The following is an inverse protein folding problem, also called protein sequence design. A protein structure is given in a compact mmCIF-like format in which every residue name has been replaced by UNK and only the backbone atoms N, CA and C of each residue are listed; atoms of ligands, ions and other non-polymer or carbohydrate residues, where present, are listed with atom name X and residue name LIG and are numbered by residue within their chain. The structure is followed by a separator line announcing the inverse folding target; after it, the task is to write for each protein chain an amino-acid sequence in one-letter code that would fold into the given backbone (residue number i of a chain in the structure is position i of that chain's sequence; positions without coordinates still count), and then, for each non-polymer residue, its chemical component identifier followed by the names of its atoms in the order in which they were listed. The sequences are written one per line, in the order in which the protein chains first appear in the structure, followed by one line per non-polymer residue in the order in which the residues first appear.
data_IF_847750032537
#
_entry.id   IF_847750032537
#
_cell.length_a   1.000
_cell.length_b   1.000
_cell.length_c   1.000
_cell.angle_alpha   90.00
_cell.angle_beta   90.00
_cell.angle_gamma   90.00
#
_symmetry.space_group_name_H-M   'P 1'
#
loop_
_entity.id
_entity.type
_entity.pdbx_description
1 polymer ?
#
# COMPACT_ATOMS: atom_id res chain seq x y z
N UNK A 1 24.02 -16.64 41.75
CA UNK A 1 24.48 -15.89 40.54
C UNK A 1 25.55 -15.70 39.67
N UNK A 2 26.73 -15.33 40.46
CA UNK A 2 27.90 -14.95 40.29
C UNK A 2 28.93 -16.43 39.57
N UNK A 3 28.65 -17.30 40.43
CA UNK A 3 28.75 -18.86 39.72
C UNK A 3 28.68 -19.53 38.49
N UNK A 4 27.25 -18.86 38.28
CA UNK A 4 27.37 -19.60 36.84
C UNK A 4 27.73 -19.14 35.47
N UNK A 5 28.03 -18.10 35.46
CA UNK A 5 28.54 -16.86 34.71
C UNK A 5 29.36 -17.68 34.00
N UNK A 6 30.63 -18.12 35.20
CA UNK A 6 31.81 -18.52 34.77
C UNK A 6 31.59 -20.01 33.81
N UNK A 7 30.66 -20.71 34.08
CA UNK A 7 30.65 -21.98 33.57
C UNK A 7 30.32 -21.71 31.83
N UNK A 8 31.52 -22.20 31.41
CA UNK A 8 31.51 -21.94 29.68
C UNK A 8 30.61 -23.50 29.38
N UNK A 9 29.49 -22.96 28.74
CA UNK A 9 28.56 -24.29 28.19
C UNK A 9 27.90 -23.15 26.94
N UNK A 10 26.94 -24.06 25.88
CA UNK A 10 25.76 -23.60 24.96
C UNK A 10 24.85 -23.07 26.13
N UNK A 11 24.50 -21.89 26.17
CA UNK A 11 23.14 -21.41 26.78
C UNK A 11 21.80 -22.48 26.12
N UNK A 12 20.89 -22.60 26.59
CA UNK A 12 19.89 -23.29 27.28
C UNK A 12 19.08 -22.57 25.80
N UNK A 13 18.78 -23.09 24.98
CA UNK A 13 18.07 -22.80 24.04
C UNK A 13 16.74 -21.77 24.70
N UNK A 14 16.63 -20.65 24.26
CA UNK A 14 15.24 -19.62 24.78
C UNK A 14 13.87 -20.53 23.80
N UNK A 15 12.86 -20.58 24.59
CA UNK A 15 11.49 -20.50 24.40
C UNK A 15 11.03 -19.80 23.42
N UNK A 16 11.08 -18.28 23.99
CA UNK A 16 10.30 -17.40 23.66
C UNK A 16 11.54 -16.80 22.82
N UNK A 17 11.02 -16.31 21.75
CA UNK A 17 11.43 -15.13 20.98
C UNK A 17 11.86 -14.06 21.97
N UNK A 18 12.79 -12.63 21.29
CA UNK A 18 12.85 -11.53 21.98
C UNK A 18 11.39 -10.83 21.19
N UNK A 19 10.82 -9.86 22.47
CA UNK A 19 9.04 -9.52 21.53
C UNK A 19 10.03 -8.17 20.29
N UNK A 20 9.00 -7.87 19.20
CA UNK A 20 9.16 -7.28 18.03
C UNK A 20 9.38 -5.86 18.66
N UNK A 21 10.94 -5.69 17.56
CA UNK A 21 11.38 -3.89 17.89
C UNK A 21 10.11 -3.32 17.38
N UNK A 22 10.26 -1.81 18.82
CA UNK A 22 9.31 -1.18 18.53
C UNK A 22 9.39 0.17 17.82
N UNK A 23 10.24 -0.07 16.76
CA UNK A 23 10.72 0.55 15.36
C UNK A 23 11.41 -0.06 14.51
N UNK A 24 10.64 -0.70 13.23
CA UNK A 24 11.15 -1.24 11.85
C UNK A 24 11.18 -0.36 11.06
N UNK A 25 12.51 0.24 10.57
CA UNK A 25 12.63 0.78 9.23
C UNK A 25 12.40 0.33 7.97
N UNK A 26 11.49 0.65 6.82
CA UNK A 26 11.53 -0.27 6.10
C UNK A 26 12.61 -0.32 5.11
N UNK A 27 13.60 -0.39 5.09
CA UNK A 27 15.02 -0.74 4.56
C UNK A 27 15.43 -2.45 5.06
N UNK A 28 14.74 -2.58 6.10
CA UNK A 28 15.25 -3.28 7.05
C UNK A 28 14.40 -4.79 6.69
N UNK A 29 12.93 -4.30 5.89
CA UNK A 29 11.82 -5.57 5.94
C UNK A 29 11.79 -5.20 4.26
N UNK A 30 11.59 -4.73 3.62
CA UNK A 30 11.02 -4.22 2.25
C UNK A 30 11.88 -5.34 1.69
N UNK A 31 10.99 -5.93 1.27
CA UNK A 31 11.42 -7.15 0.09
C UNK A 31 10.54 -7.58 -1.27
N UNK A 32 10.67 -7.56 -2.64
CA UNK A 32 9.85 -8.44 -3.36
C UNK A 32 9.14 -9.61 -2.95
N UNK A 33 8.57 -9.76 -2.85
CA UNK A 33 7.19 -10.55 -2.47
C UNK A 33 6.31 -11.42 -3.87
N UNK A 34 6.18 -10.88 -4.26
CA UNK A 34 4.87 -11.41 -6.11
C UNK A 34 5.02 -10.03 -6.78
N UNK A 35 4.54 -10.51 -8.26
CA UNK A 35 4.07 -9.55 -9.39
C UNK A 35 3.80 -7.93 -8.01
N UNK A 36 2.55 -8.06 -6.92
CA UNK A 36 1.98 -6.94 -6.79
C UNK A 36 2.03 -6.89 -5.29
N UNK A 37 3.09 -7.92 -4.23
CA UNK A 37 3.17 -7.92 -3.21
C UNK A 37 4.67 -7.15 -2.84
N UNK A 38 4.92 -6.01 -1.42
CA UNK A 38 5.88 -6.01 -0.90
C UNK A 38 5.60 -6.42 0.68
N UNK A 39 6.97 -6.65 1.42
CA UNK A 39 6.91 -6.44 2.46
C UNK A 39 6.73 -4.97 3.21
N UNK A 40 6.10 -5.15 4.37
CA UNK A 40 5.76 -3.81 4.71
C UNK A 40 6.30 -3.51 6.67
N UNK A 41 6.43 -5.13 7.35
CA UNK A 41 6.52 -4.55 8.36
C UNK A 41 6.75 -6.14 8.77
N UNK A 42 7.04 -6.42 10.14
CA UNK A 42 7.11 -7.77 10.95
C UNK A 42 5.91 -8.12 11.36
N UNK A 43 5.62 -9.80 11.47
CA UNK A 43 4.47 -10.47 12.32
C UNK A 43 5.47 -11.49 12.72
N UNK A 44 5.24 -11.55 14.54
CA UNK A 44 5.39 -12.17 15.53
C UNK A 44 4.30 -13.58 14.97
N UNK A 45 5.07 -15.25 15.00
CA UNK A 45 4.32 -16.25 14.86
C UNK A 45 4.54 -17.03 16.17
N UNK A 46 4.04 -16.43 17.59
CA UNK A 46 4.62 -16.93 18.85
C UNK A 46 4.28 -18.66 18.81
N UNK A 47 3.59 -19.17 18.01
CA UNK A 47 3.31 -20.88 17.74
C UNK A 47 4.44 -21.55 17.16
N UNK A 48 4.99 -20.59 16.18
CA UNK A 48 6.15 -21.11 15.24
C UNK A 48 7.38 -21.01 16.04
N UNK A 49 7.56 -19.97 16.57
CA UNK A 49 8.76 -19.25 16.89
C UNK A 49 9.29 -18.68 16.02
N UNK A 50 8.81 -17.82 15.44
CA UNK A 50 9.31 -17.19 14.11
C UNK A 50 8.67 -15.36 14.32
N UNK A 51 9.87 -15.00 13.59
CA UNK A 51 9.22 -13.37 13.21
C UNK A 51 9.33 -13.54 11.56
N UNK A 52 8.41 -13.23 11.05
CA UNK A 52 8.43 -13.56 9.65
C UNK A 52 7.67 -11.76 8.99
N UNK A 53 8.20 -11.44 7.20
CA UNK A 53 7.81 -10.18 6.94
C UNK A 53 6.36 -9.84 6.65
N UNK A 54 5.79 -9.05 6.93
CA UNK A 54 4.21 -8.85 6.93
C UNK A 54 4.39 -8.20 5.44
N UNK A 55 3.94 -9.05 4.94
CA UNK A 55 3.31 -8.92 3.28
C UNK A 55 2.25 -8.30 2.99
N UNK A 56 2.10 -7.04 1.97
CA UNK A 56 0.86 -6.84 1.62
C UNK A 56 0.80 -7.50 -0.10
N UNK A 57 -0.32 -8.27 -0.21
CA UNK A 57 -0.04 -8.40 -1.63
C UNK A 57 -1.77 -7.92 -2.45
N UNK A 58 -1.33 -7.28 -3.62
CA UNK A 58 -2.58 -6.88 -4.24
C UNK A 58 -3.28 -7.44 -4.95
N UNK A 59 -2.43 -9.01 -5.51
CA UNK A 59 -2.99 -9.44 -6.50
C UNK A 59 -4.00 -10.71 -5.46
N UNK A 60 -3.76 -10.65 -4.99
CA UNK A 60 -4.46 -11.61 -3.71
C UNK A 60 -6.42 -11.40 -3.93
N UNK A 61 -7.21 -12.31 -3.56
CA UNK A 61 -8.78 -12.37 -4.18
C UNK A 61 -9.10 -10.87 -3.44
N UNK A 62 -9.49 -10.50 -5.08
CA UNK A 62 -10.38 -9.19 -5.05
C UNK A 62 -9.15 -8.12 -5.42
N UNK A 63 -7.76 -7.98 -5.49
CA UNK A 63 -7.18 -7.35 -5.69
C UNK A 63 -7.23 -5.94 -5.11
N UNK A 64 -7.86 -5.75 -3.67
CA UNK A 64 -7.93 -4.70 -3.02
C UNK A 64 -7.31 -4.73 -1.51
N UNK A 65 -7.01 -3.81 -1.38
CA UNK A 65 -6.95 -3.69 0.19
C UNK A 65 -7.25 -2.75 1.11
N UNK A 66 -7.75 -2.68 2.23
CA UNK A 66 -8.61 -1.81 3.43
C UNK A 66 -7.77 -2.16 4.04
N UNK A 67 -7.54 -0.41 4.76
CA UNK A 67 -6.75 -0.14 6.16
C UNK A 67 -7.89 0.52 6.98
N UNK A 68 -8.83 -0.31 8.07
CA UNK A 68 -9.70 0.51 8.47
C UNK A 68 -8.79 0.71 10.04
N UNK A 69 -8.80 1.60 11.03
CA UNK A 69 -8.65 1.89 12.16
C UNK A 69 -9.30 2.87 12.33
N UNK A 70 -9.18 3.81 13.57
CA UNK A 70 -9.57 4.61 14.58
C UNK A 70 -8.68 6.26 13.96
N UNK A 71 -8.96 7.31 14.64
CA UNK A 71 -8.44 8.10 14.29
C UNK A 71 -6.88 8.56 14.75
N UNK A 72 -5.84 8.84 14.44
CA UNK A 72 -4.13 8.66 14.85
C UNK A 72 -3.63 7.36 15.22
N UNK A 73 -4.65 6.48 14.55
CA UNK A 73 -4.00 4.81 14.55
C UNK A 73 -2.53 4.20 13.50
N UNK A 74 -2.47 5.62 12.79
CA UNK A 74 -1.11 5.19 11.81
C UNK A 74 -2.00 4.94 10.30
N UNK A 75 -3.07 4.85 9.99
CA UNK A 75 -3.64 4.48 8.60
C UNK A 75 -2.83 5.16 7.62
N UNK A 76 -2.55 6.46 7.26
CA UNK A 76 -2.51 7.62 6.49
C UNK A 76 -0.65 6.87 6.44
N UNK A 77 0.40 6.35 7.30
CA UNK A 77 1.44 5.94 7.57
C UNK A 77 1.72 4.49 7.06
N UNK A 78 0.80 3.55 7.14
CA UNK A 78 0.56 1.95 6.33
C UNK A 78 0.26 2.39 4.46
N UNK A 79 -0.81 3.54 4.68
CA UNK A 79 -0.53 3.78 3.12
C UNK A 79 0.40 4.19 2.21
N UNK A 80 1.72 4.99 3.32
CA UNK A 80 2.55 5.53 2.75
C UNK A 80 3.86 4.40 2.80
N UNK A 81 3.47 4.01 3.64
CA UNK A 81 4.78 2.93 3.93
C UNK A 81 4.61 1.92 2.67
N UNK A 82 3.50 1.59 2.56
CA UNK A 82 3.05 0.75 1.25
C UNK A 82 3.45 0.78 -0.45
N UNK A 83 3.08 2.53 -0.28
CA UNK A 83 3.48 2.57 -1.67
C UNK A 83 4.76 2.84 -1.60
N UNK A 84 5.68 3.30 -0.56
CA UNK A 84 7.08 3.21 -0.56
C UNK A 84 7.54 2.01 -1.25
N UNK A 85 7.26 1.18 0.01
CA UNK A 85 7.40 -0.25 -0.56
C UNK A 85 7.43 -0.71 -1.68
N UNK A 86 6.60 -0.74 -2.15
CA UNK A 86 6.34 -1.17 -4.01
C UNK A 86 6.85 -0.50 -5.01
N UNK A 87 7.07 0.93 -4.44
CA UNK A 87 7.86 1.79 -5.55
C UNK A 87 9.45 1.95 -5.37
N UNK A 88 9.92 0.67 -4.28
CA UNK A 88 11.29 0.26 -4.11
C UNK A 88 11.59 -0.96 -4.38
N UNK A 89 10.24 -1.75 -4.59
CA UNK A 89 10.39 -3.25 -4.90
C UNK A 89 10.45 -3.03 -6.54
N UNK A 90 9.35 -2.43 -7.51
CA UNK A 90 9.11 -2.73 -8.31
C UNK A 90 9.94 -1.76 -9.39
N UNK A 91 9.52 -1.91 -10.80
CA UNK A 91 9.59 -0.50 -11.75
C UNK A 91 8.38 0.12 -12.06
N UNK A 92 8.50 1.19 -12.72
CA UNK A 92 7.79 2.26 -13.16
C UNK A 92 6.83 1.32 -13.91
N UNK A 93 7.23 0.12 -14.70
CA UNK A 93 6.61 -0.44 -15.95
C UNK A 93 5.74 -1.08 -15.40
N UNK A 94 6.05 -1.88 -14.10
CA UNK A 94 5.61 -2.66 -13.74
C UNK A 94 3.95 -2.51 -12.21
N UNK A 95 4.39 -1.04 -12.16
CA UNK A 95 3.46 -0.55 -11.25
C UNK A 95 3.19 1.04 -10.87
N UNK A 96 1.85 1.20 -11.24
CA UNK A 96 1.87 3.23 -11.26
C UNK A 96 1.08 3.39 -10.19
N UNK A 97 0.75 4.50 -9.92
CA UNK A 97 -0.03 4.93 -8.66
C UNK A 97 -0.95 6.17 -8.96
N UNK A 98 -1.95 6.44 -8.47
CA UNK A 98 -2.72 7.54 -8.73
C UNK A 98 -3.38 7.62 -7.26
N UNK A 99 -3.13 8.70 -6.67
CA UNK A 99 -3.35 9.09 -5.22
C UNK A 99 -4.42 9.61 -5.07
N UNK A 100 -5.51 9.84 -3.77
CA UNK A 100 -6.57 11.13 -3.65
C UNK A 100 -6.00 11.06 -2.14
N UNK A 101 -5.73 11.48 -1.78
CA UNK A 101 -5.76 12.88 -0.59
C UNK A 101 -7.15 13.41 0.02
N UNK A 102 -8.10 12.68 0.59
CA UNK A 102 -9.26 13.27 1.07
C UNK A 102 -9.12 13.36 2.62
N UNK A 103 -8.10 13.20 3.39
CA UNK A 103 -7.91 13.14 4.64
C UNK A 103 -6.89 14.43 4.98
N UNK A 104 -5.62 14.23 4.99
CA UNK A 104 -5.18 15.99 5.78
C UNK A 104 -4.10 16.42 5.39
N UNK A 105 -3.75 15.82 3.56
CA UNK A 105 -2.61 16.38 2.97
C UNK A 105 -1.36 15.51 3.32
N UNK A 106 -1.49 14.40 3.57
CA UNK A 106 -0.23 13.49 4.59
C UNK A 106 0.87 13.15 3.67
N UNK A 107 -0.24 12.72 1.82
CA UNK A 107 0.74 12.03 0.79
C UNK A 107 1.42 12.72 -0.20
N UNK A 108 1.46 14.46 -0.05
CA UNK A 108 2.45 15.36 -1.30
C UNK A 108 3.53 14.64 -1.33
N UNK A 109 4.41 14.48 -0.11
CA UNK A 109 6.01 13.71 -0.33
C UNK A 109 6.32 12.88 -1.15
N UNK A 110 4.85 11.99 -1.77
CA UNK A 110 4.96 10.42 -2.69
C UNK A 110 5.04 11.11 -4.05
N UNK A 111 4.58 12.24 -4.44
CA UNK A 111 3.99 12.77 -5.25
C UNK A 111 5.97 12.93 -6.12
N UNK A 112 7.19 12.95 -5.74
CA UNK A 112 8.57 12.78 -5.91
C UNK A 112 8.66 11.75 -6.17
N UNK A 113 8.09 10.49 -6.34
CA UNK A 113 8.43 9.00 -6.49
C UNK A 113 7.70 8.96 -7.91
N UNK A 114 8.58 7.94 -8.95
CA UNK A 114 8.44 8.14 -10.28
C UNK A 114 7.46 7.26 -10.87
N UNK A 115 6.78 6.15 -9.44
CA UNK A 115 5.62 5.79 -9.75
C UNK A 115 4.45 6.22 -9.66
N UNK A 116 4.32 7.54 -8.91
CA UNK A 116 3.03 8.53 -8.75
C UNK A 116 2.86 9.29 -10.09
N UNK A 117 1.51 9.13 -10.42
CA UNK A 117 1.20 9.49 -11.71
C UNK A 117 0.66 11.03 -11.30
N UNK A 118 0.29 11.00 -10.11
CA UNK A 118 -0.41 12.37 -9.38
C UNK A 118 -0.83 11.69 -7.99
N UNK A 119 -0.88 12.88 -7.33
CA UNK A 119 -1.39 13.37 -5.75
C UNK A 119 -2.42 14.44 -6.02
N UNK A 120 -4.33 13.80 -5.80
CA UNK A 120 -4.74 15.19 -5.44
C UNK A 120 -5.53 15.28 -4.08
N UNK A 121 -5.79 16.43 -3.65
CA UNK A 121 -6.11 16.56 -2.10
C UNK A 121 -7.78 16.53 -2.25
N UNK A 122 -8.63 16.56 -1.60
CA UNK A 122 -10.26 16.47 -1.84
C UNK A 122 -10.71 18.13 -2.19
N UNK A 123 -9.54 18.70 -1.61
CA UNK A 123 -10.10 20.93 -2.18
C UNK A 123 -9.90 20.80 -3.75
N UNK A 124 -9.12 19.93 -4.30
CA UNK A 124 -9.15 19.80 -6.08
C UNK A 124 -10.02 18.94 -6.44
N UNK A 125 -11.05 19.20 -6.55
CA UNK A 125 -12.06 18.87 -7.24
C UNK A 125 -11.93 18.25 -8.79
N UNK A 126 -11.27 18.93 -9.39
CA UNK A 126 -10.91 18.99 -10.85
C UNK A 126 -9.87 17.83 -10.79
N UNK A 127 -8.55 18.06 -10.02
CA UNK A 127 -7.67 17.44 -10.27
C UNK A 127 -8.77 15.85 -9.62
N UNK A 128 -8.79 15.21 -8.72
CA UNK A 128 -9.59 14.15 -8.20
C UNK A 128 -10.35 13.97 -9.42
N UNK A 129 -11.60 14.72 -9.97
CA UNK A 129 -12.25 14.09 -11.27
C UNK A 129 -11.49 13.44 -12.13
N UNK A 130 -10.51 14.33 -12.36
CA UNK A 130 -9.55 13.59 -13.73
C UNK A 130 -8.57 12.46 -13.54
N UNK A 131 -8.32 12.11 -11.96
CA UNK A 131 -7.51 11.00 -11.75
C UNK A 131 -8.92 9.69 -11.78
N UNK A 132 -10.01 9.80 -11.53
CA UNK A 132 -10.80 8.75 -11.47
C UNK A 132 -11.36 8.49 -12.83
N UNK A 133 -11.58 10.10 -13.90
CA UNK A 133 -11.70 9.44 -15.01
C UNK A 133 -10.86 8.68 -16.03
N UNK A 134 -9.69 8.68 -15.37
CA UNK A 134 -8.36 8.26 -16.12
C UNK A 134 -8.15 7.00 -15.64
N UNK A 135 -8.41 6.84 -14.30
CA UNK A 135 -8.43 5.26 -13.82
C UNK A 135 -9.51 4.53 -14.36
N UNK A 136 -10.94 4.86 -14.85
CA UNK A 136 -11.66 4.31 -15.36
C UNK A 136 -11.61 4.04 -16.81
N UNK A 137 -10.80 4.88 -17.35
CA UNK A 137 -10.44 4.72 -19.07
C UNK A 137 -9.86 3.59 -18.84
N UNK A 138 -8.69 2.98 -17.90
CA UNK A 138 -7.97 1.58 -18.30
C UNK A 138 -8.64 0.55 -17.90
N UNK A 139 -9.93 0.61 -17.88
CA UNK A 139 -11.01 -0.50 -17.47
C UNK A 139 -11.93 -0.57 -18.97
N UNK A 140 -12.42 0.85 -19.69
CA UNK A 140 -12.80 0.81 -20.91
C UNK A 140 -11.92 0.53 -22.03
N UNK A 141 -10.53 0.58 -21.74
CA UNK A 141 -9.67 0.19 -22.61
C UNK A 141 -8.60 -0.92 -22.17
N UNK A 142 -8.83 -2.18 -21.48
CA UNK A 142 -7.86 -2.62 -21.51
C UNK A 142 -6.69 -2.78 -22.37
N UNK A 143 -5.39 -2.49 -21.25
CA UNK A 143 -4.17 -2.42 -22.43
C UNK A 143 -3.77 -3.41 -23.59
N UNK A 144 -3.38 -3.15 -24.41
CA UNK A 144 -2.79 -3.96 -25.79
C UNK A 144 -1.86 -4.59 -25.14
N UNK A 145 -1.60 -5.75 -25.21
CA UNK A 145 -0.65 -7.03 -24.91
C UNK A 145 0.42 -6.44 -25.59
N UNK A 146 0.60 -5.27 -26.21
CA UNK A 146 2.03 -4.55 -26.91
C UNK A 146 2.99 -3.97 -26.17
N UNK A 147 3.62 -3.95 -25.45
CA UNK A 147 4.12 -3.09 -23.99
C UNK A 147 5.14 -1.81 -25.17
N UNK A 148 5.28 -2.21 -26.15
CA UNK A 148 6.48 -1.39 -26.95
C UNK A 148 6.03 -0.18 -27.42
N UNK A 149 4.71 0.50 -27.50
CA UNK A 149 4.49 2.08 -27.71
C UNK A 149 3.71 2.68 -26.71
N UNK A 150 3.46 1.87 -25.43
CA UNK A 150 2.94 2.53 -23.96
C UNK A 150 3.64 2.45 -22.64
N UNK A 151 4.25 3.97 -22.59
CA UNK A 151 4.79 4.20 -21.39
C UNK A 151 4.15 3.45 -20.19
N UNK A 152 3.01 2.81 -20.03
CA UNK A 152 2.20 2.62 -18.94
C UNK A 152 2.83 1.60 -17.81
N UNK A 153 2.66 1.91 -16.85
CA UNK A 153 2.62 0.42 -15.99
C UNK A 153 2.08 -0.31 -16.01
N UNK A 154 1.97 -1.94 -15.94
CA UNK A 154 1.73 -3.19 -15.92
C UNK A 154 0.30 -3.15 -15.11
N UNK A 155 0.33 -2.52 -13.99
CA UNK A 155 -0.53 -2.63 -13.01
C UNK A 155 -0.44 -0.89 -12.25
N UNK A 156 -1.77 -0.34 -12.48
CA UNK A 156 -2.39 0.72 -12.11
C UNK A 156 -3.17 0.55 -10.21
N UNK A 157 -2.34 1.38 -9.44
CA UNK A 157 -2.58 1.51 -7.88
C UNK A 157 -3.60 2.68 -8.01
N UNK A 158 -4.98 2.62 -7.53
CA UNK A 158 -5.64 3.96 -6.96
C UNK A 158 -5.50 3.89 -5.69
N UNK A 159 -5.20 4.16 -5.02
CA UNK A 159 -4.53 4.92 -3.35
C UNK A 159 -5.81 6.12 -3.18
N UNK A 160 -6.73 5.48 -1.94
CA UNK A 160 -7.89 6.79 -1.55
C UNK A 160 -7.76 6.54 0.15
N UNK A 161 -6.91 7.62 0.53
CA UNK A 161 -7.15 7.93 2.32
C UNK A 161 -8.47 9.09 2.21
N UNK A 162 -8.78 8.78 3.56
CA UNK A 162 -10.19 9.11 4.24
C UNK A 162 -11.50 9.24 2.94
N UNK A 163 -11.59 7.89 2.53
CA UNK A 163 -12.73 7.47 1.61
C UNK A 163 -14.13 8.02 2.48
N UNK A 164 -14.13 7.80 3.75
CA UNK A 164 -15.04 8.47 4.28
C UNK A 164 -16.00 9.68 3.90
N UNK A 165 -14.42 10.45 3.83
CA UNK A 165 -14.92 12.47 3.87
C UNK A 165 -14.85 12.29 1.59
N UNK A 166 -14.80 11.49 1.27
CA UNK A 166 -14.58 11.34 -0.53
C UNK A 166 -15.93 10.81 -0.55
N UNK A 167 -16.83 10.13 -0.02
CA UNK A 167 -18.41 9.22 -0.11
C UNK A 167 -19.13 9.83 0.77
N UNK A 168 -18.92 10.85 1.58
CA UNK A 168 -19.99 11.64 2.13
C UNK A 168 -21.58 12.38 1.60
N UNK A 169 -22.49 12.10 1.79
CA UNK A 169 -24.16 12.10 1.25
C UNK A 169 -23.96 14.29 0.76
N UNK A 170 -23.00 14.59 1.66
CA UNK A 170 -22.07 16.09 1.71
C UNK A 170 -21.65 16.12 0.69
N UNK A 171 -20.91 15.64 0.61
CA UNK A 171 -19.93 16.27 -0.53
C UNK A 171 -19.46 16.33 -1.89
N UNK A 172 -19.06 17.45 -2.27
CA UNK A 172 -18.87 17.88 -3.53
C UNK A 172 -18.94 16.95 -4.78
N UNK A 173 -17.96 15.59 -4.49
CA UNK A 173 -17.78 14.18 -5.00
C UNK A 173 -18.70 12.88 -4.80
N UNK A 174 -19.68 13.22 -4.00
CA UNK A 174 -20.87 12.48 -4.12
C UNK A 174 -21.08 11.91 -5.22
N UNK A 175 -21.18 12.49 -6.74
CA UNK A 175 -21.45 11.73 -8.13
C UNK A 175 -19.86 10.94 -8.59
N UNK A 176 -19.15 11.27 -7.71
CA UNK A 176 -18.20 9.78 -8.08
C UNK A 176 -18.09 8.83 -7.45
N UNK A 177 -19.25 8.45 -7.12
CA UNK A 177 -19.43 7.08 -5.99
C UNK A 177 -19.72 6.25 -6.74
N UNK A 178 -20.65 6.16 -7.76
CA UNK A 178 -20.70 4.60 -8.92
C UNK A 178 -19.25 4.64 -9.92
N UNK A 179 -18.82 5.38 -10.26
CA UNK A 179 -17.13 5.31 -10.67
C UNK A 179 -16.66 4.35 -9.74
N UNK A 180 -16.55 5.51 -9.00
CA UNK A 180 -15.19 4.27 -7.96
C UNK A 180 -15.89 3.00 -7.01
N UNK A 181 -17.25 2.61 -7.41
CA UNK A 181 -17.73 1.20 -7.57
C UNK A 181 -17.31 0.31 -8.81
N UNK A 182 -17.64 0.69 -9.86
CA UNK A 182 -17.20 0.32 -10.74
C UNK A 182 -15.78 0.02 -11.17
N UNK A 183 -15.13 1.03 -10.19
CA UNK A 183 -13.33 0.94 -10.29
C UNK A 183 -13.16 -0.30 -9.21
N UNK A 184 -13.88 -0.21 -8.31
CA UNK A 184 -13.25 -1.03 -7.30
C UNK A 184 -14.42 -2.52 -7.81
N UNK A 185 -15.00 -3.06 -8.73
CA UNK A 185 -15.79 -4.00 -9.13
C UNK A 185 -14.83 -4.95 -10.24
N UNK A 186 -14.34 -3.95 -11.25
CA UNK A 186 -14.29 -4.44 -12.79
C UNK A 186 -12.81 -4.28 -12.34
N UNK A 187 -12.13 -3.07 -11.79
CA UNK A 187 -10.43 -2.40 -11.79
C UNK A 187 -9.52 -3.83 -12.14
N UNK A 188 -9.57 -4.96 -10.57
CA UNK A 188 -9.16 -6.20 -10.44
C UNK A 188 -9.02 -7.06 -11.83
N UNK A 189 -10.17 -6.60 -12.64
CA UNK A 189 -10.06 -7.86 -14.00
C UNK A 189 -9.38 -7.03 -15.41
N UNK A 190 -9.29 -5.86 -15.20
CA UNK A 190 -8.84 -4.77 -16.44
C UNK A 190 -7.31 -4.88 -16.79
#
# INVERSE_FOLDING_TARGET
ARAAADLRGEQARKIWLPPLPARVNLPDVCEPAGELAASIGLVDDPYRQRQDPFTCDLSAAGGHVAIAGGPQTGKSMAVRTLVAAMAATHTTRQIGFYIIDAGRGEHEALEALPHVAGVAERTDEERVRRIIDEVEGFIDNPRSDNPSTDNSPAHTVLVIDGWHSLTAPDSKLEDLRDALARIASDGPAA
#
